data_IF_794639935626
#
_entry.id   IF_794639935626
#
_cell.length_a   1.000
_cell.length_b   1.000
_cell.length_c   1.000
_cell.angle_alpha   90.00
_cell.angle_beta   90.00
_cell.angle_gamma   90.00
#
_symmetry.space_group_name_H-M   'P 1'
#
loop_
_entity.id
_entity.type
_entity.pdbx_description
1 polymer ?
#
# COMPACT_ATOMS: atom_id res chain seq x y z
N UNK A 1 -27.59 36.25 -2.63
CA UNK A 1 -26.70 35.71 -2.24
C UNK A 1 -26.88 34.18 -2.31
N UNK A 2 -26.72 33.18 -3.34
CA UNK A 2 -26.97 31.93 -3.33
C UNK A 2 -25.19 31.36 -2.92
N UNK A 3 -25.76 30.15 -1.82
CA UNK A 3 -24.95 29.89 -0.73
C UNK A 3 -23.98 28.91 -1.75
N UNK A 4 -22.82 28.68 -0.98
CA UNK A 4 -21.47 28.11 -0.94
C UNK A 4 -21.83 26.78 -1.51
N UNK A 5 -22.80 25.77 -1.37
CA UNK A 5 -23.18 24.41 -1.22
C UNK A 5 -23.93 24.17 -2.40
N UNK A 6 -23.97 25.11 -3.35
CA UNK A 6 -24.14 24.28 -4.67
C UNK A 6 -23.47 24.56 -5.87
N UNK A 7 -22.18 24.86 -5.50
CA UNK A 7 -20.89 24.54 -6.09
C UNK A 7 -19.89 23.69 -6.40
N UNK A 8 -19.58 22.99 -4.86
CA UNK A 8 -19.25 21.49 -4.70
C UNK A 8 -19.63 20.72 -5.43
N UNK A 9 -21.53 20.63 -5.42
CA UNK A 9 -21.86 19.29 -6.01
C UNK A 9 -21.93 19.21 -7.28
N UNK A 10 -21.36 20.24 -8.10
CA UNK A 10 -21.27 20.35 -9.97
C UNK A 10 -20.24 19.33 -10.26
N UNK A 11 -18.70 19.06 -9.63
CA UNK A 11 -17.74 18.43 -10.00
C UNK A 11 -18.10 16.80 -9.78
N UNK A 12 -18.89 16.53 -9.10
CA UNK A 12 -19.52 15.05 -9.08
C UNK A 12 -20.78 14.70 -9.97
N UNK A 13 -21.27 15.58 -11.05
CA UNK A 13 -22.30 15.33 -11.40
C UNK A 13 -21.87 14.52 -13.14
N UNK A 14 -21.12 14.12 -13.48
CA UNK A 14 -20.58 13.25 -14.57
C UNK A 14 -19.81 12.16 -14.57
N UNK A 15 -19.68 11.14 -13.44
CA UNK A 15 -19.62 9.94 -13.37
C UNK A 15 -20.64 9.21 -12.76
N UNK A 16 -21.03 8.49 -13.51
CA UNK A 16 -22.23 7.38 -13.62
C UNK A 16 -21.89 6.54 -11.72
N UNK A 17 -22.47 6.55 -10.84
CA UNK A 17 -22.28 6.57 -9.44
C UNK A 17 -21.80 4.73 -9.48
N UNK A 18 -21.99 3.92 -10.60
CA UNK A 18 -21.27 2.66 -10.31
C UNK A 18 -20.03 2.42 -11.04
N UNK A 19 -18.98 3.33 -11.59
CA UNK A 19 -17.84 2.95 -12.53
C UNK A 19 -16.95 3.27 -11.37
N UNK A 20 -16.54 1.87 -10.96
CA UNK A 20 -15.42 1.71 -10.15
C UNK A 20 -13.98 2.74 -10.80
N UNK A 21 -13.00 3.50 -9.89
CA UNK A 21 -12.34 4.58 -10.20
C UNK A 21 -10.81 3.61 -10.62
N UNK A 22 -10.95 2.24 -10.17
CA UNK A 22 -9.64 1.17 -10.84
C UNK A 22 -10.33 -0.01 -11.13
N UNK A 23 -10.40 -0.42 -12.17
CA UNK A 23 -10.30 -1.69 -12.37
C UNK A 23 -9.72 -2.63 -13.40
N UNK A 24 -9.14 -3.75 -12.74
CA UNK A 24 -8.09 -5.02 -13.04
C UNK A 24 -8.62 -5.69 -13.93
N UNK A 25 -8.36 -6.18 -15.10
CA UNK A 25 -9.18 -7.58 -15.41
C UNK A 25 -8.14 -8.37 -16.30
N UNK A 26 -7.22 -9.44 -15.27
CA UNK A 26 -6.47 -10.57 -16.12
C UNK A 26 -5.27 -9.56 -16.42
N UNK A 27 -4.73 -9.04 -15.68
CA UNK A 27 -3.86 -8.09 -15.74
C UNK A 27 -2.53 -8.32 -15.84
N UNK A 28 -1.61 -8.82 -17.26
CA UNK A 28 -0.39 -9.66 -16.76
C UNK A 28 1.29 -8.81 -17.15
N UNK A 29 1.80 -8.72 -16.51
CA UNK A 29 2.99 -8.02 -17.18
C UNK A 29 4.39 -9.17 -17.36
N UNK A 30 4.90 -9.10 -18.51
CA UNK A 30 6.54 -10.36 -18.81
C UNK A 30 7.65 -9.11 -18.61
N UNK A 31 8.65 -9.15 -18.07
CA UNK A 31 9.79 -8.59 -18.41
C UNK A 31 11.02 -9.66 -18.95
N UNK A 32 11.04 -9.69 -20.29
CA UNK A 32 10.94 -10.65 -21.48
C UNK A 32 10.43 -11.94 -20.63
N UNK A 33 11.26 -12.88 -19.95
CA UNK A 33 10.74 -14.23 -19.97
C UNK A 33 10.35 -14.57 -18.38
N UNK A 34 10.83 -13.30 -17.54
CA UNK A 34 9.97 -12.94 -16.25
C UNK A 34 8.53 -12.34 -16.21
N UNK A 35 7.78 -13.49 -15.50
CA UNK A 35 6.53 -12.93 -15.11
C UNK A 35 6.22 -12.29 -13.93
N UNK A 36 5.98 -10.68 -13.87
CA UNK A 36 5.94 -9.95 -12.71
C UNK A 36 4.62 -9.66 -12.37
N UNK A 37 3.43 -9.71 -12.86
CA UNK A 37 1.92 -9.99 -13.14
C UNK A 37 1.32 -11.05 -13.52
N UNK A 38 0.99 -11.72 -12.94
CA UNK A 38 -0.02 -12.99 -13.34
C UNK A 38 -1.88 -12.30 -13.23
N UNK A 39 -2.25 -12.14 -13.78
CA UNK A 39 -3.48 -12.36 -14.15
C UNK A 39 -4.29 -11.76 -12.79
N UNK A 40 -4.09 -10.47 -12.61
CA UNK A 40 -4.34 -9.76 -11.23
C UNK A 40 -5.83 -8.79 -12.25
N UNK A 41 -6.73 -9.69 -11.30
CA UNK A 41 -7.99 -8.97 -11.47
C UNK A 41 -8.90 -8.35 -9.84
N UNK A 42 -8.85 -7.42 -10.01
CA UNK A 42 -9.63 -6.62 -8.74
C UNK A 42 -10.51 -5.42 -9.49
N UNK A 43 -11.56 -4.48 -8.19
CA UNK A 43 -11.78 -3.02 -8.10
C UNK A 43 -11.30 -2.59 -7.19
N UNK A 44 -11.13 -1.00 -7.29
CA UNK A 44 -10.90 -0.07 -6.41
C UNK A 44 -12.63 0.48 -6.19
N UNK A 45 -12.56 0.73 -4.85
CA UNK A 45 -14.17 1.54 -5.09
C UNK A 45 -14.18 2.91 -4.53
N UNK A 46 -15.11 3.47 -5.48
CA UNK A 46 -15.11 4.93 -5.23
C UNK A 46 -15.00 5.49 -3.36
N UNK A 47 -14.05 6.65 -3.30
CA UNK A 47 -13.37 7.25 -1.94
C UNK A 47 -13.49 5.95 -0.70
N UNK A 48 -12.41 5.28 -1.29
CA UNK A 48 -11.42 4.10 -0.63
C UNK A 48 -10.09 4.44 -0.62
N UNK A 49 -9.30 4.17 0.66
CA UNK A 49 -7.72 3.98 0.68
C UNK A 49 -7.62 2.29 0.59
N UNK A 50 -7.40 2.18 -0.55
CA UNK A 50 -6.86 1.18 -0.97
C UNK A 50 -5.16 0.89 -1.31
N UNK A 51 -5.44 -0.16 -0.33
CA UNK A 51 -3.94 -0.84 0.10
C UNK A 51 -3.20 -1.67 -1.11
N UNK A 52 -2.02 -1.68 -1.61
CA UNK A 52 -1.13 -3.20 -2.35
C UNK A 52 -0.18 -3.32 -1.05
N UNK A 53 0.12 -4.51 -0.60
CA UNK A 53 0.46 -5.16 -0.03
C UNK A 53 1.12 -6.44 -0.17
N UNK A 54 2.65 -6.69 0.14
CA UNK A 54 3.45 -7.81 -0.77
C UNK A 54 5.03 -7.44 -0.21
N UNK A 55 5.55 -8.33 -0.33
CA UNK A 55 6.85 -8.14 -0.16
C UNK A 55 8.27 -7.59 -1.17
N UNK A 56 8.89 -7.00 -1.15
CA UNK A 56 9.70 -6.66 -2.21
C UNK A 56 10.00 -7.60 -3.59
N UNK A 57 9.82 -7.53 -4.63
CA UNK A 57 9.62 -8.02 -5.79
C UNK A 57 8.13 -8.74 -6.11
N UNK A 58 7.22 -8.86 -5.19
CA UNK A 58 5.84 -9.14 -5.55
C UNK A 58 5.05 -8.49 -6.65
N UNK A 59 5.30 -7.23 -7.41
CA UNK A 59 4.64 -6.75 -8.40
C UNK A 59 4.32 -5.50 -8.19
N UNK A 60 4.13 -5.38 -7.04
CA UNK A 60 3.40 -3.93 -6.29
C UNK A 60 3.97 -2.75 -7.31
N UNK A 61 5.38 -2.43 -7.76
CA UNK A 61 5.73 -1.36 -8.48
C UNK A 61 5.90 -1.37 -9.72
N UNK A 62 5.50 -2.56 -10.13
CA UNK A 62 5.13 -3.18 -11.81
C UNK A 62 3.41 -2.54 -11.68
N UNK A 63 2.48 -2.91 -10.99
CA UNK A 63 1.51 -2.36 -11.09
C UNK A 63 1.30 -0.95 -10.85
N UNK A 64 2.10 -0.22 -10.00
CA UNK A 64 1.88 1.14 -9.66
C UNK A 64 2.47 1.80 -11.14
N UNK A 65 3.66 1.53 -12.04
CA UNK A 65 3.80 1.84 -13.42
C UNK A 65 2.57 1.82 -14.44
N UNK A 66 1.86 0.87 -14.38
CA UNK A 66 1.05 0.51 -15.22
C UNK A 66 -0.40 1.45 -15.05
N UNK A 67 -0.57 1.46 -13.81
CA UNK A 67 -1.43 2.56 -13.79
C UNK A 67 -1.33 3.80 -13.60
N UNK A 68 -0.15 3.87 -13.78
CA UNK A 68 0.42 5.63 -13.69
C UNK A 68 0.98 5.88 -14.93
N UNK A 69 0.54 5.17 -15.83
CA UNK A 69 0.58 5.04 -17.27
C UNK A 69 1.93 4.99 -17.86
N UNK A 70 3.35 4.45 -16.80
CA UNK A 70 4.68 4.61 -17.44
C UNK A 70 5.47 3.72 -18.15
N UNK A 71 4.38 2.49 -17.87
CA UNK A 71 4.22 0.94 -18.80
C UNK A 71 3.49 0.61 -19.04
N UNK A 72 3.07 -0.06 -20.17
CA UNK A 72 2.39 -0.85 -21.18
C UNK A 72 1.77 -2.42 -20.69
N UNK A 73 0.91 -2.69 -20.25
CA UNK A 73 1.21 -3.86 -19.69
C UNK A 73 1.10 -4.85 -20.86
N UNK A 74 1.45 -6.50 -20.54
CA UNK A 74 1.62 -7.46 -21.92
C UNK A 74 0.15 -8.10 -21.91
N UNK A 75 -0.71 -7.86 -21.47
CA UNK A 75 -1.76 -8.75 -21.30
C UNK A 75 -2.83 -8.18 -20.26
N UNK A 76 -4.24 -8.67 -20.60
CA UNK A 76 -5.08 -8.32 -19.81
C UNK A 76 -5.33 -6.69 -19.96
N UNK A 77 -6.08 -5.89 -19.05
CA UNK A 77 -6.63 -4.45 -18.82
C UNK A 77 -6.35 -3.91 -17.51
N UNK A 78 -6.26 -2.54 -17.74
CA UNK A 78 -6.36 -1.67 -16.61
C UNK A 78 -7.11 -0.27 -16.82
N UNK A 79 -8.50 -0.31 -16.36
CA UNK A 79 -8.94 1.20 -16.53
C UNK A 79 -8.98 1.85 -15.19
N UNK A 80 -9.06 3.29 -15.29
CA UNK A 80 -9.17 4.38 -14.27
C UNK A 80 -9.97 4.98 -14.76
N UNK A 81 -11.17 5.53 -13.89
CA UNK A 81 -12.30 6.32 -14.53
C UNK A 81 -12.92 5.57 -15.56
N UNK A 82 -12.84 4.34 -16.20
CA UNK A 82 -13.58 3.69 -17.27
C UNK A 82 -12.65 4.34 -18.69
N UNK A 83 -11.15 4.83 -18.34
CA UNK A 83 -9.87 4.99 -19.36
C UNK A 83 -8.90 3.88 -19.33
N UNK A 84 -8.78 2.92 -20.32
CA UNK A 84 -7.93 2.47 -20.55
C UNK A 84 -6.32 2.83 -20.57
N UNK A 85 -5.62 2.21 -19.31
CA UNK A 85 -4.31 2.73 -19.42
C UNK A 85 -3.18 2.79 -20.49
N UNK A 86 -3.43 2.13 -21.16
CA UNK A 86 -2.21 1.41 -22.53
C UNK A 86 -3.00 2.49 -24.19
N UNK A 87 -4.33 2.74 -23.98
CA UNK A 87 -4.83 3.24 -25.00
C UNK A 87 -4.97 4.72 -24.75
N UNK A 88 -5.83 5.15 -23.50
CA UNK A 88 -6.04 6.32 -23.30
C UNK A 88 -5.35 7.23 -22.64
N UNK A 89 -4.00 7.02 -22.23
CA UNK A 89 -2.96 7.60 -21.09
C UNK A 89 -3.28 9.01 -20.95
N UNK A 90 -3.32 10.10 -21.66
CA UNK A 90 -3.76 11.74 -21.77
C UNK A 90 -4.48 11.52 -21.00
N UNK A 91 -6.04 10.99 -21.26
CA UNK A 91 -7.40 10.72 -20.17
C UNK A 91 -6.97 9.99 -19.05
N UNK A 92 -6.64 9.08 -18.76
CA UNK A 92 -6.01 9.04 -17.54
C UNK A 92 -5.19 9.76 -16.34
N UNK A 93 -4.19 10.25 -17.06
CA UNK A 93 -2.75 11.13 -16.73
C UNK A 93 -3.87 12.61 -16.10
N UNK A 94 -5.37 12.42 -16.46
CA UNK A 94 -5.68 13.81 -16.32
C UNK A 94 -6.86 13.80 -15.10
N UNK A 95 -7.14 12.32 -14.55
CA UNK A 95 -7.56 11.75 -13.47
C UNK A 95 -6.83 11.63 -12.34
N UNK A 96 -5.71 11.35 -12.33
CA UNK A 96 -4.57 11.00 -11.65
C UNK A 96 -3.95 11.94 -11.00
N UNK A 97 -3.42 11.92 -9.55
CA UNK A 97 -2.50 12.38 -8.56
C UNK A 97 -1.20 11.07 -8.68
N UNK A 98 -0.11 11.30 -8.66
CA UNK A 98 1.06 10.15 -8.27
C UNK A 98 2.37 11.25 -7.76
N UNK A 99 2.29 10.25 -6.80
CA UNK A 99 3.47 10.35 -5.90
C UNK A 99 4.41 9.57 -5.45
N UNK A 100 5.36 9.18 -6.27
CA UNK A 100 6.52 8.23 -6.45
C UNK A 100 6.69 8.22 -5.08
N UNK A 101 7.71 7.12 -4.65
CA UNK A 101 8.59 6.85 -4.38
C UNK A 101 9.82 7.83 -3.88
N UNK A 102 10.75 7.85 -5.21
CA UNK A 102 11.69 9.01 -5.30
C UNK A 102 11.03 10.10 -5.46
N UNK A 103 11.78 11.08 -4.73
CA UNK A 103 11.27 12.15 -4.56
C UNK A 103 11.36 13.12 -5.62
N UNK A 104 10.39 13.99 -6.33
CA UNK A 104 10.33 14.33 -7.59
C UNK A 104 10.19 15.90 -7.80
N UNK A 105 10.34 16.32 -6.28
CA UNK A 105 10.65 18.17 -6.17
C UNK A 105 11.87 18.28 -6.72
N UNK A 106 12.12 19.45 -7.81
CA UNK A 106 13.52 20.47 -7.54
C UNK A 106 13.63 21.10 -6.38
N UNK A 107 14.37 20.73 -5.43
CA UNK A 107 14.91 20.82 -4.33
C UNK A 107 15.46 22.78 -4.51
N UNK A 108 15.78 22.80 -5.54
CA UNK A 108 16.68 24.35 -5.56
C UNK A 108 15.54 25.55 -5.96
N UNK A 109 14.60 25.01 -6.50
CA UNK A 109 13.14 25.77 -6.37
C UNK A 109 12.27 25.99 -4.77
N UNK A 110 11.28 26.98 -4.94
CA UNK A 110 10.59 26.87 -3.83
C UNK A 110 9.32 26.07 -4.03
N UNK A 111 8.86 25.97 -2.71
CA UNK A 111 7.27 24.80 -2.21
C UNK A 111 6.30 25.84 -3.91
N UNK A 112 6.52 27.37 -3.87
CA UNK A 112 5.46 28.03 -4.96
C UNK A 112 5.81 27.73 -6.46
N UNK A 113 7.20 27.93 -6.62
CA UNK A 113 7.29 27.32 -8.32
C UNK A 113 7.12 25.59 -8.55
N UNK A 114 7.80 24.97 -7.81
CA UNK A 114 7.49 23.42 -7.76
C UNK A 114 5.98 23.17 -8.15
N UNK A 115 5.25 23.86 -7.37
CA UNK A 115 3.46 23.81 -7.62
C UNK A 115 3.27 24.65 -8.65
N UNK A 116 3.83 25.89 -9.10
CA UNK A 116 3.22 26.58 -10.36
C UNK A 116 3.75 25.52 -11.54
N UNK A 117 5.02 25.00 -11.36
CA UNK A 117 5.51 24.29 -12.80
C UNK A 117 4.66 23.21 -12.93
N UNK A 118 4.40 22.61 -11.95
CA UNK A 118 3.03 21.43 -12.13
C UNK A 118 1.76 21.93 -12.54
N UNK A 119 1.26 23.12 -11.78
CA UNK A 119 0.25 23.87 -12.50
C UNK A 119 -0.10 24.03 -14.23
N UNK A 120 1.07 24.36 -14.72
CA UNK A 120 1.27 24.48 -15.80
C UNK A 120 0.76 23.20 -16.63
N UNK A 121 1.69 22.39 -16.52
CA UNK A 121 1.73 21.35 -17.48
C UNK A 121 0.17 20.20 -17.23
N UNK A 122 -0.54 20.95 -16.55
CA UNK A 122 -1.70 20.63 -16.79
C UNK A 122 -2.86 21.47 -16.71
N UNK A 123 -2.06 22.78 -17.49
CA UNK A 123 -2.80 23.86 -18.10
C UNK A 123 -3.52 24.92 -17.27
N UNK A 124 -3.17 24.80 -15.78
CA UNK A 124 -3.31 25.95 -14.97
C UNK A 124 -2.90 27.09 -15.16
N UNK A 125 -3.49 27.99 -15.25
CA UNK A 125 -3.31 29.36 -15.40
C UNK A 125 -3.87 30.79 -14.76
N UNK A 126 -2.59 32.00 -14.18
CA UNK A 126 -3.35 33.02 -13.70
C UNK A 126 -4.37 32.74 -12.33
N UNK A 127 -5.55 33.22 -12.12
CA UNK A 127 -6.28 33.86 -11.27
C UNK A 127 -6.52 32.21 -10.66
N UNK A 128 -6.28 30.71 -11.55
CA UNK A 128 -7.30 29.67 -11.44
C UNK A 128 -6.00 29.08 -10.86
N UNK A 129 -4.72 29.08 -11.13
CA UNK A 129 -3.35 28.42 -10.33
C UNK A 129 -3.38 28.46 -9.39
N UNK A 130 -3.22 30.19 -8.88
CA UNK A 130 -3.05 30.96 -7.75
C UNK A 130 -3.58 30.12 -6.84
N UNK A 131 -5.16 30.25 -7.29
CA UNK A 131 -6.46 30.12 -6.12
C UNK A 131 -6.04 28.17 -5.65
N UNK A 132 -5.79 27.18 -6.71
CA UNK A 132 -5.59 26.12 -6.58
C UNK A 132 -3.73 25.92 -5.99
N UNK A 133 -3.15 26.68 -5.65
CA UNK A 133 -2.10 26.17 -5.33
C UNK A 133 -2.07 26.72 -4.22
N UNK A 134 -3.04 28.05 -3.28
CA UNK A 134 -3.46 28.37 -1.88
C UNK A 134 -4.11 27.38 -1.24
N UNK A 135 -4.89 26.35 -2.11
CA UNK A 135 -6.38 26.00 -1.63
C UNK A 135 -5.29 24.11 -0.86
N UNK A 136 -4.41 24.01 -2.32
CA UNK A 136 -3.57 22.36 -2.21
C UNK A 136 -2.41 22.83 -0.90
N UNK A 137 -1.56 24.15 -1.03
CA UNK A 137 -0.82 24.22 0.46
C UNK A 137 -1.62 24.84 1.58
N UNK A 138 -2.90 25.06 1.77
CA UNK A 138 -3.63 25.62 3.00
C UNK A 138 -3.86 23.81 3.64
N UNK A 139 -4.40 22.94 3.01
CA UNK A 139 -4.77 21.85 3.04
C UNK A 139 -3.47 20.97 3.41
N UNK A 140 -2.44 21.36 3.56
CA UNK A 140 -1.58 20.78 4.15
C UNK A 140 -0.38 20.88 4.95
N UNK A 141 -0.71 22.32 5.21
CA UNK A 141 -0.41 23.51 6.37
C UNK A 141 1.51 24.14 6.05
N UNK A 142 1.10 24.17 4.51
CA UNK A 142 2.39 24.92 3.95
C UNK A 142 2.27 26.51 3.04
N UNK A 143 0.86 26.59 3.56
CA UNK A 143 0.98 28.02 2.71
C UNK A 143 1.88 29.18 3.37
N UNK A 144 2.04 29.17 4.52
CA UNK A 144 2.95 30.41 5.03
C UNK A 144 4.63 30.06 4.70
N UNK A 145 4.83 28.26 3.86
CA UNK A 145 6.28 28.40 3.39
C UNK A 145 6.50 28.34 1.64
N UNK A 146 5.15 29.31 1.21
CA UNK A 146 5.42 28.98 -0.35
C UNK A 146 6.28 29.43 -0.79
N UNK A 147 7.29 30.57 -0.42
CA UNK A 147 8.45 31.06 -0.85
C UNK A 147 9.89 30.27 0.01
N UNK A 148 9.89 29.80 -0.04
CA UNK A 148 10.93 28.44 1.06
C UNK A 148 10.92 28.02 -0.42
N UNK A 149 12.46 27.54 -0.02
CA UNK A 149 13.52 26.39 -0.77
C UNK A 149 12.68 25.24 -0.70
N UNK A 150 12.76 24.21 -1.36
CA UNK A 150 12.34 22.49 -1.36
C UNK A 150 13.61 22.15 -0.07
N UNK A 151 15.31 22.62 -0.58
CA UNK A 151 15.78 22.07 0.26
C UNK A 151 15.91 22.36 1.89
N UNK A 152 15.44 23.35 2.38
CA UNK A 152 15.08 24.11 3.30
C UNK A 152 14.09 23.46 4.24
N UNK A 153 13.01 22.21 3.78
CA UNK A 153 12.23 21.53 4.53
C UNK A 153 13.11 20.63 5.28
N UNK A 154 12.07 20.04 5.75
CA UNK A 154 12.39 18.68 6.39
C UNK A 154 11.68 17.46 5.66
N UNK A 155 12.45 16.50 5.61
CA UNK A 155 11.95 15.46 5.09
C UNK A 155 10.12 15.18 4.94
N UNK A 156 9.69 15.21 5.99
CA UNK A 156 8.00 15.00 6.00
C UNK A 156 7.25 16.56 5.45
N UNK A 157 8.04 17.49 5.62
CA UNK A 157 7.38 19.29 5.02
C UNK A 157 7.59 18.80 3.51
N UNK A 158 8.63 18.21 2.90
CA UNK A 158 8.70 17.89 1.52
C UNK A 158 8.15 17.14 0.68
N UNK A 159 7.59 16.06 1.61
CA UNK A 159 6.69 14.41 1.24
C UNK A 159 5.07 15.46 1.00
N UNK A 160 4.87 16.46 2.16
CA UNK A 160 3.45 16.96 2.06
C UNK A 160 3.42 18.04 0.69
N UNK A 161 4.32 18.68 0.65
CA UNK A 161 4.79 19.33 -1.14
C UNK A 161 4.85 18.40 -2.27
N UNK A 162 5.21 16.96 -2.30
CA UNK A 162 4.69 16.32 -3.13
C UNK A 162 3.23 15.86 -3.29
N UNK A 163 2.68 16.00 -2.02
CA UNK A 163 1.18 15.48 -2.11
C UNK A 163 0.54 17.09 -2.71
N UNK A 164 0.48 17.72 -2.32
CA UNK A 164 -0.06 19.25 -2.94
C UNK A 164 0.70 19.24 -4.60
N UNK A 165 1.22 19.18 -5.12
CA UNK A 165 1.66 18.57 -6.30
C UNK A 165 0.80 17.94 -6.82
N UNK A 166 0.75 16.44 -6.48
CA UNK A 166 0.06 15.52 -7.06
C UNK A 166 -1.41 15.95 -7.21
N UNK A 167 -1.87 16.67 -6.34
CA UNK A 167 -3.07 17.25 -5.97
C UNK A 167 -3.48 18.34 -6.79
N UNK A 168 -2.43 19.49 -7.45
CA UNK A 168 -2.88 20.79 -8.02
C UNK A 168 -3.69 20.76 -9.03
N UNK A 169 -4.00 19.84 -9.88
CA UNK A 169 -5.26 19.56 -10.93
C UNK A 169 -6.34 18.90 -10.45
N UNK A 170 -6.82 18.53 -9.18
CA UNK A 170 -7.83 18.24 -8.65
C UNK A 170 -8.34 16.74 -8.80
N UNK A 171 -7.23 15.52 -9.10
CA UNK A 171 -7.47 14.40 -9.50
C UNK A 171 -8.71 13.19 -9.10
N UNK A 172 -9.53 12.79 -9.45
CA UNK A 172 -10.36 11.84 -8.64
C UNK A 172 -9.61 10.54 -7.71
N UNK A 173 -8.19 10.41 -8.83
CA UNK A 173 -7.30 9.34 -7.87
C UNK A 173 -6.32 9.73 -7.90
N UNK A 174 -5.72 9.09 -6.69
CA UNK A 174 -4.07 9.41 -5.97
C UNK A 174 -3.79 8.06 -5.66
N UNK A 175 -2.38 8.03 -6.63
CA UNK A 175 -1.59 6.86 -6.46
C UNK A 175 -0.32 7.29 -5.90
N UNK A 176 0.11 6.71 -4.40
CA UNK A 176 0.87 6.85 -3.62
C UNK A 176 1.67 5.31 -3.63
N UNK A 177 2.99 5.90 -4.06
CA UNK A 177 4.00 4.65 -3.96
C UNK A 177 5.09 4.89 -2.86
N UNK A 178 4.75 3.78 -1.95
CA UNK A 178 5.39 3.69 -0.65
C UNK A 178 5.54 5.13 0.25
N UNK A 179 4.93 5.86 0.17
CA UNK A 179 4.76 7.14 0.64
C UNK A 179 4.92 7.25 1.73
N UNK A 180 5.49 6.60 2.74
CA UNK A 180 5.66 7.28 4.16
C UNK A 180 7.32 6.36 4.31
N UNK A 181 8.08 6.26 3.07
CA UNK A 181 9.20 5.84 3.68
C UNK A 181 10.12 7.22 4.23
N UNK A 182 11.06 6.70 4.62
CA UNK A 182 11.59 7.56 5.81
C UNK A 182 11.13 8.52 6.00
N UNK A 183 9.81 8.20 6.33
CA UNK A 183 9.36 9.54 7.51
C UNK A 183 9.74 9.19 8.82
N UNK A 184 9.49 10.13 10.07
CA UNK A 184 9.52 9.84 11.56
C UNK A 184 7.99 9.22 11.75
N UNK A 185 7.85 9.27 12.91
CA UNK A 185 6.50 8.67 13.01
C UNK A 185 5.49 9.05 13.48
N UNK A 186 5.83 10.74 13.85
CA UNK A 186 5.15 11.75 13.73
C UNK A 186 4.17 11.85 12.64
N UNK A 187 5.02 12.62 11.36
CA UNK A 187 4.93 12.57 9.69
C UNK A 187 4.30 11.58 9.05
N UNK A 188 4.70 10.95 9.68
CA UNK A 188 3.92 9.39 8.77
C UNK A 188 2.12 9.09 9.53
N UNK A 189 2.35 9.60 11.11
CA UNK A 189 0.74 10.12 11.11
C UNK A 189 -0.04 10.91 10.36
N UNK A 190 0.92 11.78 10.60
CA UNK A 190 -0.15 13.12 9.65
C UNK A 190 0.01 12.87 8.28
N UNK A 191 0.72 12.18 7.47
CA UNK A 191 0.52 11.69 5.83
C UNK A 191 -1.12 10.90 5.98
N UNK A 192 -1.38 9.23 7.38
CA UNK A 192 -2.60 8.98 6.69
C UNK A 192 -3.73 9.93 7.40
N UNK A 193 -3.59 10.95 8.18
CA UNK A 193 -4.51 11.88 8.75
C UNK A 193 -5.06 12.35 7.45
N UNK A 194 -4.30 12.99 6.61
CA UNK A 194 -4.55 13.44 5.68
C UNK A 194 -4.96 13.01 4.36
N UNK A 195 -4.56 11.50 4.13
CA UNK A 195 -5.42 10.97 3.26
C UNK A 195 -6.19 10.82 3.61
N UNK A 196 -7.08 10.44 5.13
CA UNK A 196 -8.39 9.91 4.99
C UNK A 196 -9.30 11.35 5.35
N UNK A 197 -8.71 12.38 5.42
CA UNK A 197 -9.77 13.67 5.00
C UNK A 197 -9.90 13.93 3.42
N UNK A 198 -8.93 13.31 3.08
CA UNK A 198 -8.94 13.39 1.26
C UNK A 198 -10.03 12.42 0.78
N UNK A 199 -10.01 11.62 1.10
CA UNK A 199 -11.21 10.48 1.11
C UNK A 199 -12.35 10.95 1.76
N UNK A 200 -12.33 11.60 3.05
CA UNK A 200 -13.98 11.48 3.34
C UNK A 200 -14.86 12.89 3.20
N UNK A 201 -13.77 14.09 2.86
CA UNK A 201 -14.04 15.41 2.70
C UNK A 201 -14.16 15.52 1.15
N UNK A 202 -13.40 14.77 0.23
CA UNK A 202 -13.04 15.56 -1.27
C UNK A 202 -13.59 14.25 -1.93
N UNK A 203 -14.15 13.04 -1.72
CA UNK A 203 -14.18 11.84 -1.80
C UNK A 203 -13.26 11.46 -2.81
N UNK A 204 -11.78 11.58 -2.98
CA UNK A 204 -10.62 11.13 -3.72
C UNK A 204 -10.38 9.41 -2.89
N UNK A 205 -10.42 8.92 -4.54
CA UNK A 205 -10.06 7.91 -4.09
C UNK A 205 -8.28 7.54 -4.11
N UNK A 206 -7.88 6.88 -3.30
CA UNK A 206 -6.52 6.55 -2.45
C UNK A 206 -6.29 5.23 -2.67
N UNK A 207 -5.04 4.88 -4.04
CA UNK A 207 -3.61 3.52 -3.82
C UNK A 207 -3.08 4.06 -3.23
N UNK A 208 -2.38 2.95 -2.08
CA UNK A 208 -1.13 3.33 -1.92
C UNK A 208 -0.40 1.61 -2.14
N UNK A 209 0.83 2.33 -2.29
CA UNK A 209 1.39 0.64 -2.24
C UNK A 209 2.62 0.75 -1.25
N UNK A 210 2.80 -0.61 -0.40
CA UNK A 210 3.11 -0.58 1.17
C UNK A 210 3.92 -1.96 1.06
N UNK A 211 4.97 -2.04 1.99
CA UNK A 211 5.50 -3.47 2.31
C UNK A 211 5.60 -3.68 3.80
N UNK A 212 4.57 -2.12 4.31
CA UNK A 212 4.71 -2.04 6.10
C UNK A 212 3.33 -3.12 6.53
N UNK A 213 2.80 -3.62 7.32
CA UNK A 213 1.77 -4.53 7.90
C UNK A 213 0.80 -3.51 8.32
N UNK A 214 1.32 -2.57 9.17
CA UNK A 214 1.27 -1.14 9.99
C UNK A 214 0.16 -0.63 9.53
N UNK A 215 1.00 -0.23 7.53
CA UNK A 215 0.13 0.54 6.87
C UNK A 215 -0.68 0.33 6.12
N UNK A 216 -0.92 -0.90 6.10
CA UNK A 216 -2.19 -1.82 5.82
C UNK A 216 -3.13 -1.91 6.26
N UNK A 217 -2.92 -2.06 7.76
CA UNK A 217 -4.38 -1.66 8.74
C UNK A 217 -4.65 -0.16 8.57
N UNK A 218 -4.21 0.78 7.93
CA UNK A 218 -4.84 2.05 8.10
C UNK A 218 -5.78 2.00 6.49
N UNK A 219 -5.96 1.19 6.11
CA UNK A 219 -6.47 0.82 4.34
C UNK A 219 -7.92 0.33 4.70
N UNK A 220 -9.15 0.82 4.00
CA UNK A 220 -10.31 0.53 4.13
C UNK A 220 -10.58 -0.90 3.66
N UNK A 221 -9.43 -1.33 2.29
CA UNK A 221 -9.29 -2.94 1.74
C UNK A 221 -7.83 -2.74 1.00
N UNK A 222 -7.58 -3.85 1.27
CA UNK A 222 -6.37 -4.05 0.31
C UNK A 222 -6.40 -5.18 -0.44
N UNK A 223 -5.14 -5.25 -1.61
CA UNK A 223 -4.91 -6.15 -2.02
C UNK A 223 -3.83 -6.83 -1.60
N UNK A 224 -3.31 -8.01 -1.33
CA UNK A 224 -2.00 -8.56 -0.60
C UNK A 224 -1.37 -9.56 -2.12
N UNK A 225 -0.04 -9.05 -2.50
CA UNK A 225 0.13 -9.36 -3.68
C UNK A 225 1.93 -10.32 -3.23
N UNK A 226 1.69 -11.99 -4.16
CA UNK A 226 2.91 -12.17 -3.99
C UNK A 226 3.27 -12.89 -5.03
N UNK A 227 4.71 -12.46 -5.52
CA UNK A 227 5.00 -13.62 -6.95
C UNK A 227 4.59 -12.85 -7.91
N UNK A 228 3.75 -11.71 -8.20
CA UNK A 228 2.91 -11.47 -9.07
C UNK A 228 1.11 -12.08 -9.13
N UNK A 229 1.10 -12.70 -8.35
CA UNK A 229 -0.04 -12.96 -7.87
C UNK A 229 -1.11 -11.84 -6.71
N UNK A 230 -2.27 -11.87 -7.04
CA UNK A 230 -3.37 -11.56 -6.18
C UNK A 230 -3.47 -13.32 -4.97
N UNK A 231 -2.92 -12.89 -3.56
CA UNK A 231 -3.18 -14.00 -2.91
C UNK A 231 -3.98 -13.73 -1.96
N UNK A 232 -4.76 -12.62 -1.43
CA UNK A 232 -5.90 -12.40 -0.40
C UNK A 232 -6.33 -10.70 -0.95
N UNK A 233 -7.76 -10.34 -0.74
CA UNK A 233 -8.40 -9.09 -1.14
C UNK A 233 -9.50 -9.04 -0.43
N UNK A 234 -9.47 -7.62 0.67
CA UNK A 234 -10.66 -7.35 1.39
C UNK A 234 -9.91 -6.48 2.41
N UNK A 235 -11.04 -6.02 3.61
CA UNK A 235 -10.47 -5.15 4.65
C UNK A 235 -9.96 -6.01 5.44
N UNK A 236 -8.39 -5.20 6.08
CA UNK A 236 -7.56 -5.96 6.99
C UNK A 236 -8.80 -6.58 7.96
N UNK A 237 -9.79 -6.04 8.85
CA UNK A 237 -10.64 -7.32 9.80
C UNK A 237 -10.92 -8.36 8.98
N UNK A 238 -11.71 -8.37 7.76
CA UNK A 238 -12.44 -9.25 7.05
C UNK A 238 -10.76 -10.66 7.08
N UNK A 239 -9.67 -10.02 6.85
CA UNK A 239 -8.80 -10.96 5.96
C UNK A 239 -7.87 -11.63 7.65
N UNK A 240 -8.23 -10.80 8.90
CA UNK A 240 -7.47 -11.44 9.75
C UNK A 240 -8.58 -12.34 10.62
N UNK A 241 -9.89 -12.14 10.45
CA UNK A 241 -11.19 -12.80 11.00
C UNK A 241 -10.99 -14.29 9.85
N UNK A 242 -10.93 -14.12 8.49
CA UNK A 242 -10.53 -15.60 8.19
C UNK A 242 -9.66 -16.70 8.82
N UNK A 243 -8.86 -16.15 9.55
CA UNK A 243 -7.49 -17.10 10.47
C UNK A 243 -8.93 -17.85 12.09
N UNK A 244 -8.37 -19.12 12.16
CA UNK A 244 -9.56 -19.84 13.14
C UNK A 244 -9.02 -19.48 14.23
N UNK A 245 -8.89 -18.11 14.96
CA UNK A 245 -8.57 -18.02 16.39
C UNK A 245 -7.00 -17.19 16.22
N UNK A 246 -6.57 -17.43 18.02
CA UNK A 246 -5.07 -16.90 18.18
C UNK A 246 -4.04 -17.72 17.19
N UNK A 247 -3.43 -16.76 17.30
CA UNK A 247 -2.07 -17.70 16.80
C UNK A 247 -0.95 -17.86 17.86
N UNK A 248 -0.66 -19.19 17.87
CA UNK A 248 0.15 -19.85 19.30
C UNK A 248 1.36 -19.81 18.08
N UNK A 249 2.85 -19.54 19.01
CA UNK A 249 3.81 -19.63 18.14
C UNK A 249 4.69 -19.98 19.60
N UNK A 250 5.39 -21.64 19.68
CA UNK A 250 6.11 -22.25 20.11
C UNK A 250 7.35 -22.21 20.00
N UNK A 251 8.90 -21.47 20.20
CA UNK A 251 10.25 -21.52 20.40
C UNK A 251 10.75 -22.22 21.15
N UNK A 252 11.51 -23.27 20.14
CA UNK A 252 12.16 -24.17 20.40
C UNK A 252 14.06 -24.10 20.19
N UNK A 253 14.91 -25.03 20.71
CA UNK A 253 15.93 -24.54 20.96
C UNK A 253 16.75 -24.93 19.40
N UNK A 254 16.20 -25.61 18.51
CA UNK A 254 16.69 -25.87 17.40
C UNK A 254 15.53 -26.18 16.17
N UNK A 255 16.06 -25.94 14.79
CA UNK A 255 15.03 -26.21 13.76
C UNK A 255 14.86 -27.82 14.39
N UNK A 256 15.51 -28.93 14.52
CA UNK A 256 15.31 -30.33 14.46
C UNK A 256 13.97 -30.35 15.87
N UNK A 257 14.49 -29.31 16.95
CA UNK A 257 13.52 -29.68 18.11
C UNK A 257 12.38 -29.07 17.68
N UNK A 258 12.31 -27.98 16.92
CA UNK A 258 10.66 -27.32 16.45
C UNK A 258 10.12 -28.53 15.22
N UNK A 259 11.01 -29.34 15.18
CA UNK A 259 10.04 -30.78 13.98
C UNK A 259 9.73 -31.45 15.05
N UNK A 260 10.31 -31.84 15.89
CA UNK A 260 9.62 -33.37 17.46
C UNK A 260 8.79 -32.44 17.78
N UNK A 261 8.91 -31.29 17.98
CA UNK A 261 7.73 -30.70 18.86
C UNK A 261 6.20 -30.99 18.07
N UNK A 262 6.38 -29.85 17.05
CA UNK A 262 5.25 -30.23 15.85
C UNK A 262 4.44 -31.33 15.83
N UNK A 263 5.89 -32.18 15.53
CA UNK A 263 4.95 -33.54 14.99
C UNK A 263 4.72 -34.33 16.69
N UNK A 264 4.84 -34.03 18.26
CA UNK A 264 4.69 -34.68 19.35
C UNK A 264 3.32 -33.68 19.47
N UNK A 265 3.15 -32.50 19.24
CA UNK A 265 1.86 -31.45 19.34
C UNK A 265 0.49 -31.98 18.27
N UNK A 266 1.40 -32.48 16.94
CA UNK A 266 0.21 -33.30 16.16
C UNK A 266 -0.37 -34.43 16.47
N UNK A 267 0.13 -35.13 17.13
CA UNK A 267 -0.43 -36.64 17.46
C UNK A 267 -1.36 -36.49 19.21
N UNK A 268 -0.94 -35.59 19.71
CA UNK A 268 -1.39 -35.31 21.11
C UNK A 268 -2.49 -34.78 21.02
N UNK A 269 -2.68 -33.53 20.30
CA UNK A 269 -3.76 -32.47 20.37
C UNK A 269 -4.88 -32.52 19.01
N UNK A 270 -4.50 -33.33 18.27
CA UNK A 270 -5.14 -33.83 16.69
C UNK A 270 -5.29 -32.21 16.02
N UNK A 271 -3.81 -31.54 15.85
CA UNK A 271 -3.58 -30.37 15.32
C UNK A 271 -2.51 -30.46 13.99
N UNK A 272 -2.93 -28.80 12.81
CA UNK A 272 -1.62 -29.10 11.99
C UNK A 272 -0.98 -28.12 11.93
N UNK A 273 0.31 -27.85 12.89
CA UNK A 273 1.45 -27.00 13.42
C UNK A 273 1.96 -27.01 12.22
N UNK A 274 2.46 -25.82 11.94
CA UNK A 274 3.39 -25.54 10.53
C UNK A 274 4.73 -25.18 11.46
N UNK A 275 5.81 -25.57 10.77
CA UNK A 275 7.09 -25.61 11.61
C UNK A 275 7.68 -24.16 10.61
N UNK A 276 8.72 -23.40 11.01
CA UNK A 276 8.96 -22.16 10.61
C UNK A 276 10.34 -21.76 10.95
N UNK A 277 11.98 -22.54 10.68
CA UNK A 277 12.96 -22.28 11.48
C UNK A 277 12.83 -23.25 12.90
N UNK A 278 12.94 -22.21 13.87
CA UNK A 278 12.95 -22.51 15.47
C UNK A 278 11.14 -22.63 15.70
N UNK A 279 10.44 -22.36 15.03
CA UNK A 279 9.65 -21.79 16.27
C UNK A 279 7.83 -22.98 15.47
N UNK A 280 7.20 -23.46 16.27
CA UNK A 280 6.07 -24.00 15.70
C UNK A 280 4.70 -23.36 15.83
N UNK A 281 4.10 -23.17 14.91
CA UNK A 281 3.57 -22.00 14.52
C UNK A 281 1.63 -23.13 14.37
N UNK A 282 0.84 -22.37 15.09
CA UNK A 282 -0.21 -23.09 15.30
C UNK A 282 -1.15 -22.00 15.26
N UNK A 283 -2.72 -22.26 14.91
CA UNK A 283 -4.17 -21.39 14.88
C UNK A 283 -5.30 -22.53 15.85
N UNK A 284 -5.67 -21.30 17.08
CA UNK A 284 -6.28 -22.21 18.06
C UNK A 284 -7.12 -21.22 18.74
N UNK A 285 -8.29 -21.52 18.98
CA UNK A 285 -9.25 -20.83 19.69
C UNK A 285 -9.16 -20.93 21.28
N UNK A 286 -8.98 -19.79 22.27
CA UNK A 286 -8.62 -19.90 23.04
C UNK A 286 -7.22 -20.23 23.50
N UNK A 287 -6.51 -19.76 22.60
CA UNK A 287 -4.68 -20.36 22.70
C UNK A 287 -3.90 -20.19 23.66
N UNK A 288 -4.47 -19.05 24.79
CA UNK A 288 -4.28 -19.23 26.49
C UNK A 288 -3.78 -20.86 26.89
N UNK A 289 -4.96 -20.85 26.53
CA UNK A 289 -5.26 -22.45 27.53
C UNK A 289 -4.42 -23.35 26.89
N UNK A 290 -4.64 -23.23 25.76
CA UNK A 290 -3.65 -24.30 24.72
C UNK A 290 -2.44 -24.75 25.02
N UNK A 291 -1.93 -22.96 25.59
CA UNK A 291 -0.31 -22.97 25.64
C UNK A 291 0.12 -23.63 26.54
N UNK A 292 -1.05 -24.07 28.10
CA UNK A 292 -0.38 -24.37 29.22
C UNK A 292 -0.72 -25.96 29.06
N UNK A 293 -1.31 -26.86 28.34
CA UNK A 293 -1.50 -28.16 27.52
C UNK A 293 0.00 -28.65 26.79
N UNK A 294 0.33 -27.60 26.16
CA UNK A 294 1.51 -27.76 25.34
C UNK A 294 2.77 -27.88 26.48
N UNK A 295 3.02 -27.15 27.17
CA UNK A 295 4.08 -26.97 27.97
C UNK A 295 4.21 -27.86 28.94
N UNK A 296 2.81 -28.32 29.98
CA UNK A 296 2.86 -29.41 30.64
C UNK A 296 3.13 -30.71 30.05
N UNK A 297 2.78 -30.84 28.81
CA UNK A 297 2.95 -32.04 28.00
C UNK A 297 4.21 -32.17 27.71
N UNK A 298 4.88 -31.42 27.39
CA UNK A 298 6.53 -31.31 27.01
C UNK A 298 7.65 -30.84 27.50
N UNK A 299 7.97 -31.10 28.70
CA UNK A 299 8.45 -30.33 29.41
C UNK A 299 9.79 -29.79 28.62
N UNK A 300 10.46 -28.63 28.73
CA UNK A 300 12.14 -28.80 28.10
C UNK A 300 12.33 -28.66 26.31
N UNK A 301 10.98 -28.81 25.86
CA UNK A 301 10.94 -28.81 24.36
C UNK A 301 10.77 -27.42 24.46
N UNK A 302 10.24 -26.57 24.57
CA UNK A 302 9.78 -24.83 24.56
C UNK A 302 10.79 -24.12 25.30
N UNK A 303 11.14 -23.16 24.87
CA UNK A 303 11.88 -22.13 25.08
C UNK A 303 11.20 -20.90 25.68
N UNK A 304 10.33 -20.33 24.64
CA UNK A 304 9.39 -19.30 24.46
C UNK A 304 8.18 -19.57 23.96
N UNK A 305 7.01 -19.17 24.56
CA UNK A 305 5.71 -18.94 23.63
C UNK A 305 5.23 -17.48 23.30
N UNK A 306 4.21 -17.19 22.42
CA UNK A 306 3.83 -16.49 22.37
C UNK A 306 2.11 -16.47 21.79
N UNK A 307 2.03 -15.73 22.28
CA UNK A 307 -0.14 -15.73 22.12
C UNK A 307 -0.74 -14.55 21.50
N UNK A 308 -0.91 -14.01 20.40
CA UNK A 308 -1.53 -13.48 19.86
C UNK A 308 -2.77 -13.08 18.95
N UNK A 309 -3.28 -11.97 18.70
CA UNK A 309 -4.39 -12.16 17.91
C UNK A 309 -4.13 -11.89 16.71
N UNK A 310 -4.72 -12.67 15.38
CA UNK A 310 -3.93 -12.80 13.87
C UNK A 310 -4.21 -11.26 13.34
N UNK A 311 -3.04 -11.13 12.77
CA UNK A 311 -2.60 -10.09 12.09
C UNK A 311 -2.11 -10.61 10.34
N UNK A 312 -2.05 -9.47 9.85
CA UNK A 312 -2.07 -9.50 7.90
C UNK A 312 -0.74 -10.01 7.80
N UNK A 313 0.25 -10.23 8.42
CA UNK A 313 1.67 -11.63 8.34
C UNK A 313 0.82 -12.54 8.64
N UNK A 314 -0.11 -13.00 9.46
CA UNK A 314 -0.47 -14.02 9.33
C UNK A 314 -1.69 -14.68 8.76
N UNK A 315 -2.15 -13.77 8.06
CA UNK A 315 -2.92 -13.63 6.71
C UNK A 315 -1.78 -13.93 5.62
N UNK A 316 -0.78 -13.35 5.57
CA UNK A 316 0.19 -13.72 3.97
C UNK A 316 0.36 -15.07 4.48
N UNK A 317 0.61 -15.82 5.69
CA UNK A 317 1.56 -17.03 5.90
C UNK A 317 0.45 -17.81 5.59
N UNK A 318 -0.47 -17.89 6.07
CA UNK A 318 -1.62 -18.67 6.02
C UNK A 318 -2.19 -19.16 4.89
N UNK A 319 -1.64 -17.99 3.55
CA UNK A 319 -2.03 -17.94 2.00
C UNK A 319 -0.93 -18.17 1.39
N UNK A 320 0.39 -18.08 1.80
CA UNK A 320 1.57 -18.39 0.90
C UNK A 320 2.74 -19.46 1.35
N UNK A 321 2.63 -19.81 2.92
CA UNK A 321 2.94 -21.09 3.33
C UNK A 321 4.55 -20.75 4.10
N UNK A 322 4.40 -19.40 3.69
CA UNK A 322 6.31 -19.15 4.31
C UNK A 322 5.71 -17.35 4.66
N UNK A 323 6.76 -16.78 5.45
CA UNK A 323 7.00 -15.43 6.28
C UNK A 323 7.29 -14.39 5.29
N UNK A 324 6.48 -13.35 5.57
CA UNK A 324 6.42 -12.19 4.73
C UNK A 324 7.94 -11.66 4.38
N UNK A 325 8.75 -11.55 5.74
CA UNK A 325 9.95 -11.21 5.46
C UNK A 325 10.94 -12.50 5.28
N UNK A 326 11.82 -13.16 4.64
CA UNK A 326 12.49 -14.35 4.34
C UNK A 326 14.04 -13.76 4.02
N UNK A 327 15.14 -13.78 4.38
CA UNK A 327 16.44 -13.17 4.64
C UNK A 327 17.34 -13.73 3.31
N UNK A 328 16.35 -14.37 2.24
CA UNK A 328 16.81 -14.18 0.95
C UNK A 328 16.97 -13.18 -0.15
N UNK A 329 16.11 -12.27 0.71
CA UNK A 329 15.23 -11.15 -0.58
C UNK A 329 16.91 -10.52 -0.36
N UNK A 330 17.43 -9.87 0.40
CA UNK A 330 18.73 -9.08 0.47
C UNK A 330 19.99 -9.60 -0.35
N UNK A 331 19.93 -10.97 -0.96
CA UNK A 331 21.17 -11.46 -1.93
C UNK A 331 21.16 -11.24 -2.91
N UNK A 332 19.96 -10.88 -3.68
CA UNK A 332 19.55 -10.60 -4.80
C UNK A 332 19.45 -8.68 -5.12
N UNK A 333 20.17 -8.49 -4.63
CA UNK A 333 20.30 -6.80 -4.80
C UNK A 333 21.30 -6.67 -5.76
N UNK A 334 20.55 -5.87 -7.15
CA UNK A 334 20.98 -5.46 -8.59
C UNK A 334 23.00 -5.70 -9.03
N UNK A 335 23.46 -6.49 -9.43
CA UNK A 335 24.79 -6.42 -10.01
C UNK A 335 25.31 -4.68 -9.95
N UNK A 336 26.21 -4.40 -9.34
CA UNK A 336 26.79 -2.92 -9.61
C UNK A 336 27.07 -2.67 -11.30
N UNK A 337 26.58 -1.55 -11.47
CA UNK A 337 26.98 -0.68 -12.82
C UNK A 337 28.21 -0.77 -13.25
N UNK A 338 28.63 -1.50 -14.54
CA UNK A 338 30.04 -1.40 -14.52
C UNK A 338 30.09 0.04 -15.06
N UNK A 339 31.00 1.17 -14.78
CA UNK A 339 31.22 2.29 -14.93
C UNK A 339 31.98 2.23 -16.30
N UNK A 340 31.32 2.65 -17.53
CA UNK A 340 32.40 2.84 -18.79
C UNK A 340 32.32 4.84 -18.99
#
# INVERSE_FOLDING_TARGET
>A
MASATEKTTAVLKNNPAWMEPITLDGLTHHYGDRLALDHLTFQVRPAEIFGLLGPNGSGKTTLFRILSTLMIPTGGSALIQGFDVAREPNRVRQQIGIVFQARSLDIKLTVGENLKHQGHLYGLKGGTLKRRMEEVLTRVGLLDRIKDTVETLSGGMQRRVELAKGLIHSPSVLLLDEPSTGLDPGARRDLWQYLRMLRDDEGVTVLVTTHLMEEAEHCDRLAILNQGKLVALGAPSELKSEIGGDVVLFEAASEASAAELSAKIANRFIVSPTVMGNTVRLEREQGHKFVTDVVEAFPGLVEGVSVARPGLEDVFIQRTGHRFWTEKTEQQAWPPQKEQ
#
